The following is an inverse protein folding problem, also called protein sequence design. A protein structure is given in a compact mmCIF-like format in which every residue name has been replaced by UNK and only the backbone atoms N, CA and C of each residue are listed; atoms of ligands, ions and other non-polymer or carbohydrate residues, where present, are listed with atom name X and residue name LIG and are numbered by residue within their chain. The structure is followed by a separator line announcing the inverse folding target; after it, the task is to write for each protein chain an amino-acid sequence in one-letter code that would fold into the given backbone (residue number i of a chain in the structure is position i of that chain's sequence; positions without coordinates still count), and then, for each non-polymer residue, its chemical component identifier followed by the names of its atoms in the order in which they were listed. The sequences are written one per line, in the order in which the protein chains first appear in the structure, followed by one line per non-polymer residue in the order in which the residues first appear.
data_IF_213633867999
#
_entry.id   IF_213633867999
#
_cell.length_a   1.000
_cell.length_b   1.000
_cell.length_c   1.000
_cell.angle_alpha   90.00
_cell.angle_beta   90.00
_cell.angle_gamma   90.00
#
_symmetry.space_group_name_H-M   'P 1'
#
loop_
_entity.id
_entity.type
_entity.pdbx_description
1 polymer ?
#
# COMPACT_ATOMS: atom_id res chain seq x y z
N UNK A 1 -5.41 11.95 31.53
CA UNK A 1 -4.80 11.39 30.24
C UNK A 1 -5.30 11.68 29.17
N UNK A 2 -6.36 11.63 28.51
CA UNK A 2 -7.10 12.28 27.08
C UNK A 2 -6.94 13.69 26.84
N UNK A 3 -7.25 14.43 27.70
CA UNK A 3 -7.32 15.81 27.90
C UNK A 3 -5.77 17.49 28.16
N UNK A 4 -4.84 15.86 28.43
CA UNK A 4 -3.80 16.32 27.90
C UNK A 4 -3.25 16.39 26.74
N UNK A 5 -3.19 15.19 26.12
CA UNK A 5 -3.20 14.99 24.77
C UNK A 5 -3.64 15.80 23.60
N UNK A 6 -5.26 15.83 24.03
CA UNK A 6 -5.65 16.97 23.48
C UNK A 6 -5.37 18.40 23.48
N UNK A 7 -5.41 18.80 24.51
CA UNK A 7 -4.45 20.10 24.75
C UNK A 7 -2.74 20.42 24.20
N UNK A 8 -2.24 19.70 23.68
CA UNK A 8 -0.99 19.23 23.21
C UNK A 8 -1.41 19.69 21.75
N UNK A 9 -2.21 18.77 21.38
CA UNK A 9 -2.70 18.69 19.85
C UNK A 9 -2.95 19.97 19.21
N UNK A 10 -3.56 20.57 20.04
CA UNK A 10 -4.41 21.88 19.65
C UNK A 10 -3.65 22.83 19.68
N UNK A 11 -2.51 23.31 20.65
CA UNK A 11 -1.96 24.30 20.37
C UNK A 11 -0.38 24.37 19.88
N UNK A 12 -0.04 22.99 19.05
CA UNK A 12 1.82 22.71 18.74
C UNK A 12 1.51 22.60 17.46
N UNK A 13 2.05 22.80 16.42
CA UNK A 13 2.08 22.56 15.04
C UNK A 13 2.59 21.78 15.03
N UNK A 14 2.44 20.87 14.15
CA UNK A 14 2.42 19.04 13.48
C UNK A 14 4.12 19.20 13.44
N UNK A 15 4.87 19.43 13.79
CA UNK A 15 6.09 19.05 12.94
C UNK A 15 7.15 18.97 14.59
N UNK A 16 6.36 20.19 15.73
CA UNK A 16 6.84 20.06 16.85
C UNK A 16 6.75 19.52 17.67
N UNK A 17 5.32 18.31 17.30
CA UNK A 17 5.17 17.07 18.00
C UNK A 17 5.74 15.76 17.26
N UNK A 18 5.61 16.34 16.24
CA UNK A 18 7.02 15.02 15.89
C UNK A 18 8.25 14.95 15.90
N UNK A 19 8.89 16.09 16.50
CA UNK A 19 10.28 15.95 16.83
C UNK A 19 10.41 15.48 17.71
N UNK A 20 8.98 16.29 18.73
CA UNK A 20 9.27 15.29 20.27
C UNK A 20 9.01 14.46 20.60
N UNK A 21 7.91 13.58 19.74
CA UNK A 21 7.49 12.49 19.73
C UNK A 21 9.27 11.50 19.14
N UNK A 22 9.64 12.13 18.10
CA UNK A 22 11.25 11.22 17.59
C UNK A 22 12.03 11.41 18.50
N UNK A 23 11.95 12.23 19.33
CA UNK A 23 13.24 12.06 20.80
C UNK A 23 12.63 11.72 21.56
N UNK A 24 11.42 11.12 21.98
CA UNK A 24 11.21 10.20 22.92
C UNK A 24 11.10 9.02 22.76
N UNK A 25 11.02 8.81 21.31
CA UNK A 25 11.34 6.89 21.10
C UNK A 25 12.84 7.08 20.57
N UNK A 26 13.32 8.32 20.53
CA UNK A 26 14.43 7.77 20.31
C UNK A 26 15.35 7.26 21.95
N UNK A 27 14.80 8.15 23.15
CA UNK A 27 15.08 8.17 24.38
C UNK A 27 14.70 6.29 24.50
N UNK A 28 13.45 6.51 24.63
CA UNK A 28 13.12 4.75 24.72
C UNK A 28 13.31 3.73 23.98
N UNK A 29 14.04 3.69 22.72
CA UNK A 29 14.70 2.77 22.25
C UNK A 29 16.29 2.70 22.73
N UNK A 30 16.58 3.57 23.43
CA UNK A 30 18.42 3.31 23.97
C UNK A 30 18.32 2.65 25.04
N UNK A 31 17.26 2.86 25.96
CA UNK A 31 17.28 2.08 27.61
C UNK A 31 16.21 1.00 27.47
N UNK A 32 16.55 0.40 28.80
CA UNK A 32 15.17 -1.19 29.02
C UNK A 32 14.92 -0.11 30.09
N UNK A 33 14.77 0.57 30.58
CA UNK A 33 14.08 1.13 31.59
C UNK A 33 14.00 3.02 31.52
N UNK A 34 13.14 3.55 30.79
CA UNK A 34 13.31 5.20 30.74
C UNK A 34 11.78 5.54 31.61
N UNK A 35 12.03 6.82 32.34
CA UNK A 35 11.81 7.57 33.45
C UNK A 35 11.37 8.83 32.59
N UNK A 36 9.82 8.70 33.06
CA UNK A 36 9.59 10.23 32.06
C UNK A 36 8.76 10.96 33.55
N UNK A 37 9.16 12.01 34.17
CA UNK A 37 8.74 12.47 35.14
C UNK A 37 8.76 11.38 36.42
N UNK A 38 7.44 10.79 37.09
CA UNK A 38 7.52 9.60 38.25
C UNK A 38 6.89 8.87 37.18
N UNK A 39 6.67 8.61 36.08
CA UNK A 39 6.08 7.29 35.22
C UNK A 39 7.32 6.54 35.23
N UNK A 40 7.77 5.36 35.68
CA UNK A 40 8.70 4.46 34.95
C UNK A 40 7.95 3.55 33.76
N UNK A 41 8.60 3.25 32.98
CA UNK A 41 8.13 2.87 31.56
C UNK A 41 9.11 1.54 31.97
N UNK A 42 8.52 0.20 31.59
CA UNK A 42 9.31 -1.35 31.39
C UNK A 42 8.69 -1.26 30.10
N UNK A 43 9.89 -1.44 28.79
CA UNK A 43 9.81 -1.24 27.77
C UNK A 43 9.89 -3.33 27.31
N UNK A 44 8.90 -3.80 27.71
CA UNK A 44 9.66 -5.13 26.70
C UNK A 44 9.30 -5.60 25.35
N UNK A 45 10.08 -4.80 24.51
CA UNK A 45 9.89 -5.01 23.67
C UNK A 45 11.40 -6.05 22.82
N UNK A 46 10.65 -7.18 22.13
CA UNK A 46 12.38 -7.87 21.57
C UNK A 46 12.69 -6.83 20.17
N UNK A 47 13.88 -7.49 20.02
CA UNK A 47 14.67 -6.74 19.28
C UNK A 47 14.44 -6.20 17.61
N UNK A 48 13.62 -6.82 17.07
CA UNK A 48 12.60 -6.48 16.01
C UNK A 48 12.26 -5.11 16.29
N UNK A 49 11.10 -5.19 17.11
CA UNK A 49 10.62 -3.59 17.86
C UNK A 49 11.53 -2.97 18.07
N UNK A 50 12.70 -2.97 19.17
CA UNK A 50 13.01 -2.15 18.97
C UNK A 50 14.16 -1.01 18.00
N UNK A 51 14.22 -2.21 16.81
CA UNK A 51 14.52 -2.11 15.68
C UNK A 51 13.55 -0.88 14.86
N UNK A 52 12.16 -1.21 15.07
CA UNK A 52 11.30 -0.31 14.76
C UNK A 52 11.14 1.01 14.87
N UNK A 53 11.46 1.16 16.45
CA UNK A 53 11.31 2.03 17.29
C UNK A 53 11.88 2.96 16.78
N UNK A 54 13.44 2.45 16.71
CA UNK A 54 14.70 3.31 16.22
C UNK A 54 14.82 4.35 15.03
N UNK A 55 14.29 2.92 13.98
CA UNK A 55 14.12 3.87 12.57
C UNK A 55 12.70 4.38 12.57
N UNK A 56 11.81 4.27 13.41
CA UNK A 56 10.89 5.42 13.68
C UNK A 56 10.94 6.73 13.86
N UNK A 57 11.98 6.70 15.42
CA UNK A 57 12.40 7.61 15.71
C UNK A 57 13.33 8.78 14.79
N UNK A 58 14.17 8.15 14.05
CA UNK A 58 15.03 8.71 13.59
C UNK A 58 14.36 9.64 12.16
N UNK A 59 13.17 8.19 11.58
CA UNK A 59 12.32 8.90 10.67
C UNK A 59 11.55 9.78 11.09
N UNK A 60 10.77 9.79 11.74
CA UNK A 60 10.16 11.57 12.73
C UNK A 60 11.06 12.33 13.02
N UNK A 61 12.44 12.45 13.58
CA UNK A 61 13.40 13.42 13.80
C UNK A 61 14.08 13.55 12.78
N UNK A 62 13.87 13.07 11.27
CA UNK A 62 14.29 13.20 9.61
C UNK A 62 13.62 13.91 9.20
N UNK A 63 12.15 14.14 9.26
CA UNK A 63 10.83 14.53 8.89
C UNK A 63 10.78 16.00 9.36
N UNK A 64 10.44 15.51 10.69
CA UNK A 64 10.64 16.73 11.69
C UNK A 64 11.30 17.64 11.57
N UNK A 65 12.59 17.50 11.22
CA UNK A 65 13.57 18.45 10.83
C UNK A 65 13.34 18.90 9.60
N UNK A 66 13.47 18.23 8.28
CA UNK A 66 13.26 18.91 6.98
C UNK A 66 11.81 19.61 7.06
N UNK A 67 10.63 19.32 7.67
CA UNK A 67 9.41 20.43 7.86
C UNK A 67 10.01 21.91 8.71
N UNK A 68 10.47 21.46 9.65
CA UNK A 68 11.04 22.31 10.69
C UNK A 68 11.95 23.28 9.76
N UNK A 69 13.04 23.01 9.26
CA UNK A 69 14.06 23.31 8.27
C UNK A 69 13.04 24.23 7.49
N UNK A 70 12.48 23.68 6.38
CA UNK A 70 11.20 24.92 5.75
C UNK A 70 10.78 25.60 6.58
N UNK A 71 9.83 25.12 7.62
CA UNK A 71 9.46 26.45 8.57
C UNK A 71 10.26 28.00 9.11
N UNK A 72 11.54 27.15 9.30
CA UNK A 72 12.64 28.29 9.45
C UNK A 72 13.35 29.00 8.62
N UNK A 73 12.73 28.60 7.24
CA UNK A 73 13.15 29.81 6.44
C UNK A 73 14.55 28.74 5.51
N UNK A 74 15.23 27.99 6.15
CA UNK A 74 16.38 27.16 5.60
C UNK A 74 15.89 26.56 4.13
N UNK A 75 16.78 27.18 2.87
CA UNK A 75 16.25 26.82 1.83
C UNK A 75 17.28 25.75 1.66
N UNK A 76 17.06 24.53 1.24
CA UNK A 76 17.47 23.74 0.47
C UNK A 76 18.04 23.79 -0.47
N UNK A 77 17.57 25.31 -1.42
CA UNK A 77 18.02 25.14 -2.62
C UNK A 77 19.27 26.06 -2.49
N UNK A 78 20.37 25.96 -3.05
CA UNK A 78 21.16 27.43 -3.27
C UNK A 78 21.12 27.57 -4.66
N UNK A 79 21.56 29.44 -5.18
CA UNK A 79 21.42 29.58 -6.24
C UNK A 79 21.99 28.42 -7.53
N UNK A 80 23.18 28.31 -6.79
CA UNK A 80 24.22 27.59 -7.85
C UNK A 80 23.36 26.53 -8.32
N UNK A 81 23.67 25.78 -9.55
CA UNK A 81 22.94 24.88 -10.88
C UNK A 81 21.43 24.36 -10.34
N UNK A 82 20.54 25.60 -10.21
CA UNK A 82 19.01 25.06 -10.38
C UNK A 82 18.72 25.38 -11.79
N UNK A 83 17.62 24.09 -12.37
CA UNK A 83 17.20 24.34 -13.57
C UNK A 83 15.17 24.62 -12.83
N UNK A 84 14.61 25.35 -13.57
CA UNK A 84 13.53 25.78 -13.74
C UNK A 84 12.23 25.50 -14.53
N UNK A 85 12.45 24.65 -15.17
CA UNK A 85 11.41 23.72 -16.05
C UNK A 85 11.55 22.23 -16.26
N UNK A 86 10.18 21.92 -16.29
CA UNK A 86 9.88 20.23 -15.75
C UNK A 86 10.87 20.01 -17.27
N UNK A 87 11.17 20.12 -18.75
CA UNK A 87 11.92 19.62 -19.62
C UNK A 87 13.26 19.65 -19.16
N UNK A 88 14.29 20.20 -18.11
CA UNK A 88 15.52 20.52 -17.87
C UNK A 88 15.40 19.80 -16.66
N UNK A 89 14.58 19.33 -15.63
CA UNK A 89 14.37 18.63 -14.92
C UNK A 89 14.93 17.58 -15.30
N UNK A 90 13.79 16.94 -16.30
CA UNK A 90 13.87 15.86 -16.88
C UNK A 90 14.96 15.48 -17.81
N UNK A 91 15.76 16.12 -18.53
CA UNK A 91 16.95 16.31 -19.01
C UNK A 91 17.87 15.88 -18.17
N UNK A 92 17.84 16.71 -16.97
CA UNK A 92 19.13 16.34 -15.90
C UNK A 92 18.91 14.81 -15.10
N UNK A 93 18.14 14.64 -14.64
CA UNK A 93 16.86 13.39 -14.35
C UNK A 93 18.00 12.07 -15.13
N UNK A 94 17.38 12.30 -16.55
CA UNK A 94 17.92 11.52 -17.36
C UNK A 94 19.86 11.41 -17.34
N UNK A 95 20.04 12.36 -17.33
CA UNK A 95 21.63 12.71 -17.32
C UNK A 95 22.60 11.85 -16.00
N UNK A 96 21.77 11.99 -14.75
CA UNK A 96 22.13 11.59 -13.82
C UNK A 96 21.66 9.81 -13.63
N UNK A 97 20.68 9.67 -13.95
CA UNK A 97 20.51 8.01 -14.14
C UNK A 97 21.63 7.14 -15.39
N UNK A 98 21.75 7.89 -16.21
CA UNK A 98 22.67 7.52 -17.18
C UNK A 98 24.09 7.26 -16.42
N UNK A 99 24.49 7.62 -15.55
CA UNK A 99 26.03 8.14 -15.09
C UNK A 99 26.19 7.10 -13.52
N UNK A 100 24.86 6.45 -13.45
CA UNK A 100 24.78 5.05 -12.27
C UNK A 100 25.74 4.35 -13.07
N UNK A 101 26.44 3.41 -12.18
CA UNK A 101 27.17 2.53 -12.17
C UNK A 101 26.24 1.47 -11.85
N UNK A 102 25.94 1.34 -10.72
CA UNK A 102 25.18 0.35 -10.14
C UNK A 102 23.61 0.48 -9.82
N UNK A 103 23.55 1.24 -8.92
CA UNK A 103 22.50 1.45 -8.07
C UNK A 103 21.53 3.22 -8.37
N UNK A 104 20.03 3.05 -8.40
CA UNK A 104 19.54 4.41 -8.66
C UNK A 104 18.42 4.05 -7.67
N UNK A 105 18.43 4.70 -6.62
CA UNK A 105 16.93 5.41 -6.14
C UNK A 105 15.96 6.81 -6.45
N UNK A 106 14.82 6.49 -5.86
CA UNK A 106 14.00 7.50 -6.07
C UNK A 106 13.13 8.06 -5.25
N UNK A 107 12.67 8.84 -5.22
CA UNK A 107 11.65 9.71 -4.44
C UNK A 107 11.16 10.45 -5.52
N UNK A 108 9.58 9.89 -5.30
CA UNK A 108 8.78 10.47 -6.53
C UNK A 108 7.15 10.52 -5.97
N UNK A 109 6.01 11.04 -6.67
CA UNK A 109 4.46 11.12 -6.39
C UNK A 109 4.41 9.59 -7.09
N UNK A 110 3.94 9.67 -8.42
CA UNK A 110 3.07 8.92 -8.58
C UNK A 110 3.21 8.12 -10.19
N UNK A 111 4.33 8.03 -10.61
CA UNK A 111 5.15 7.87 -11.43
C UNK A 111 4.35 8.49 -12.82
N UNK A 112 3.75 9.55 -12.94
CA UNK A 112 3.53 10.34 -14.24
C UNK A 112 4.35 10.78 -15.02
N UNK A 113 5.66 10.77 -14.46
CA UNK A 113 7.04 11.48 -15.19
C UNK A 113 7.51 10.22 -16.21
N UNK A 114 7.38 8.88 -15.93
CA UNK A 114 7.96 7.96 -16.29
C UNK A 114 7.85 7.87 -17.83
N UNK A 115 6.99 8.40 -18.30
CA UNK A 115 6.41 8.64 -19.76
C UNK A 115 7.35 9.02 -20.11
N UNK A 116 8.20 10.24 -20.00
CA UNK A 116 9.22 11.03 -20.62
C UNK A 116 10.24 10.56 -20.62
N UNK A 117 10.77 9.47 -19.87
CA UNK A 117 12.34 8.77 -19.54
C UNK A 117 12.27 6.76 -19.53
N UNK A 118 11.03 6.81 -20.14
CA UNK A 118 10.39 5.38 -20.74
C UNK A 118 11.58 4.75 -20.27
N UNK A 119 12.46 4.79 -21.76
CA UNK A 119 13.83 3.94 -22.69
C UNK A 119 14.39 4.15 -21.54
N UNK A 120 14.83 5.16 -21.21
CA UNK A 120 15.81 5.45 -20.21
C UNK A 120 16.30 4.06 -19.06
N UNK A 121 14.63 4.17 -17.93
CA UNK A 121 14.68 3.51 -16.71
C UNK A 121 14.60 1.90 -17.32
N UNK A 122 14.45 1.50 -18.75
CA UNK A 122 14.20 0.09 -19.32
C UNK A 122 15.82 -0.57 -19.68
N UNK A 123 16.63 0.81 -20.17
CA UNK A 123 17.97 0.47 -20.42
C UNK A 123 18.61 0.41 -19.37
N UNK A 124 18.70 1.00 -18.55
CA UNK A 124 19.47 1.02 -17.58
C UNK A 124 19.45 -0.44 -16.68
N UNK A 125 17.80 -0.60 -15.97
CA UNK A 125 17.51 -2.06 -16.10
C UNK A 125 18.43 -3.51 -16.46
N UNK A 126 17.89 -3.06 -18.00
CA UNK A 126 18.42 -3.72 -18.61
C UNK A 126 19.84 -4.34 -18.78
N UNK A 127 20.72 -3.12 -18.41
CA UNK A 127 22.51 -3.67 -18.39
C UNK A 127 22.78 -3.82 -16.84
N UNK A 128 22.03 -4.09 -16.26
CA UNK A 128 22.07 -4.81 -15.14
C UNK A 128 22.07 -4.22 -13.88
N UNK A 129 21.55 -3.30 -13.94
CA UNK A 129 21.35 -1.90 -12.86
C UNK A 129 20.39 -2.08 -12.18
N UNK A 130 20.29 -1.52 -10.59
CA UNK A 130 18.89 -1.64 -9.99
C UNK A 130 18.49 -0.06 -9.30
N UNK A 131 17.23 -0.38 -9.76
CA UNK A 131 15.66 0.85 -10.35
C UNK A 131 15.11 1.20 -8.65
N UNK A 132 15.42 1.28 -8.05
CA UNK A 132 14.47 1.57 -6.22
C UNK A 132 13.81 2.63 -6.31
N UNK A 133 12.38 2.66 -5.96
CA UNK A 133 11.53 3.63 -6.70
C UNK A 133 10.28 3.68 -5.13
N UNK A 134 10.35 4.27 -4.64
CA UNK A 134 9.46 4.85 -3.80
C UNK A 134 8.29 5.92 -3.76
N UNK A 135 6.89 5.52 -4.58
CA UNK A 135 6.19 6.30 -4.78
C UNK A 135 5.23 6.51 -4.03
N UNK A 136 3.94 7.54 -3.85
CA UNK A 136 2.93 7.54 -3.69
C UNK A 136 1.48 6.23 -4.17
N UNK A 137 0.64 5.10 -3.73
CA UNK A 137 -0.15 4.65 -4.26
C UNK A 137 -0.92 5.26 -5.50
N UNK A 138 -0.87 5.35 -6.60
CA UNK A 138 -1.56 6.14 -7.50
C UNK A 138 -3.13 5.56 -7.40
N UNK A 139 -3.85 6.97 -7.85
CA UNK A 139 -5.62 6.84 -8.00
C UNK A 139 -5.31 6.64 -9.28
N UNK A 140 -4.91 7.74 -10.33
CA UNK A 140 -4.84 8.08 -11.48
C UNK A 140 -4.73 6.78 -12.49
N UNK A 141 -5.84 6.67 -13.63
CA UNK A 141 -5.54 5.71 -14.03
C UNK A 141 -4.14 5.41 -14.75
N UNK A 142 -3.73 6.45 -15.71
CA UNK A 142 -2.11 6.75 -16.48
C UNK A 142 -0.95 6.13 -15.61
N UNK A 143 -1.16 7.12 -14.45
CA UNK A 143 -0.43 6.32 -13.39
C UNK A 143 -0.52 5.05 -12.87
N UNK A 144 -1.21 4.59 -12.80
CA UNK A 144 -1.26 2.91 -12.51
C UNK A 144 -1.02 1.85 -13.84
N UNK A 145 -1.18 2.40 -14.93
CA UNK A 145 -0.60 2.21 -15.84
C UNK A 145 0.84 1.96 -16.22
N UNK A 146 1.49 3.15 -15.34
CA UNK A 146 2.68 3.41 -15.44
C UNK A 146 3.60 2.50 -14.81
N UNK A 147 2.59 1.87 -13.19
CA UNK A 147 3.29 0.93 -12.43
C UNK A 147 3.61 -0.23 -12.79
N UNK A 148 2.27 -0.30 -13.46
CA UNK A 148 2.26 -1.75 -14.42
C UNK A 148 3.79 -2.10 -15.29
N UNK A 149 3.66 -0.91 -16.18
CA UNK A 149 4.85 -1.29 -17.19
C UNK A 149 6.01 -1.80 -16.70
N UNK A 150 6.44 -1.33 -15.29
CA UNK A 150 7.93 -1.46 -14.41
C UNK A 150 7.15 -2.45 -13.27
N UNK A 151 6.30 -2.88 -13.53
CA UNK A 151 6.30 -4.12 -12.26
C UNK A 151 6.61 -5.14 -12.12
N UNK A 152 7.19 -5.51 -13.14
CA UNK A 152 7.66 -6.91 -13.72
C UNK A 152 8.82 -6.41 -14.36
N UNK A 153 9.20 -5.91 -14.43
CA UNK A 153 10.34 -5.42 -15.01
C UNK A 153 11.77 -5.71 -14.04
N UNK A 154 12.65 -6.76 -14.46
CA UNK A 154 13.80 -6.94 -13.75
C UNK A 154 14.57 -5.45 -13.65
N UNK A 155 14.94 -5.94 -12.78
CA UNK A 155 16.07 -4.39 -11.81
C UNK A 155 15.22 -3.84 -11.46
N UNK A 156 14.18 -3.41 -11.72
CA UNK A 156 13.21 -2.41 -11.40
C UNK A 156 12.47 -3.10 -10.33
N UNK A 157 12.50 -1.70 -8.89
CA UNK A 157 11.72 -2.17 -7.34
C UNK A 157 10.80 -1.00 -7.21
N UNK A 158 9.81 -1.27 -6.86
CA UNK A 158 8.00 -0.05 -6.38
C UNK A 158 8.28 -0.52 -5.34
N UNK A 159 7.99 0.12 -4.38
CA UNK A 159 7.69 0.73 -2.62
C UNK A 159 6.36 1.42 -2.94
N UNK A 160 5.47 1.01 -2.43
CA UNK A 160 4.37 2.90 -2.14
C UNK A 160 4.59 2.93 -0.66
N UNK A 161 4.70 4.75 -0.42
CA UNK A 161 5.08 5.17 0.88
C UNK A 161 3.83 4.93 1.54
N UNK A 162 3.98 4.48 2.81
CA UNK A 162 2.42 4.59 3.82
C UNK A 162 2.25 5.51 4.04
N UNK A 163 0.80 5.88 4.32
CA UNK A 163 -0.33 7.38 3.66
C UNK A 163 0.61 8.35 5.09
N UNK A 164 1.21 8.36 5.88
CA UNK A 164 2.05 8.64 7.25
C UNK A 164 3.61 9.00 6.42
N UNK A 165 4.04 8.45 5.83
CA UNK A 165 5.39 8.73 5.63
C UNK A 165 5.59 9.07 4.03
N UNK A 166 4.80 9.68 3.31
CA UNK A 166 5.51 10.73 2.62
C UNK A 166 6.52 11.59 3.12
N UNK A 167 7.59 11.64 2.26
CA UNK A 167 8.30 13.29 2.82
C UNK A 167 8.53 14.38 2.55
N UNK A 168 7.60 14.23 1.17
CA UNK A 168 6.97 15.20 0.15
C UNK A 168 8.72 15.35 -0.53
N UNK A 169 9.31 14.93 -0.67
CA UNK A 169 10.62 14.60 -1.23
C UNK A 169 10.49 14.13 -2.27
N UNK A 170 11.16 14.72 -3.71
CA UNK A 170 11.26 14.33 -5.01
C UNK A 170 12.96 14.23 -5.89
N UNK A 171 13.31 13.38 -6.20
CA UNK A 171 14.39 13.23 -6.84
C UNK A 171 15.20 12.07 -7.20
N UNK A 172 15.81 12.02 -7.69
CA UNK A 172 16.83 10.97 -7.85
C UNK A 172 18.37 10.79 -6.97
N UNK A 173 18.78 9.82 -6.61
CA UNK A 173 20.07 9.65 -6.35
C UNK A 173 20.80 8.44 -6.65
N UNK A 174 22.01 8.38 -6.77
CA UNK A 174 22.98 7.39 -8.01
C UNK A 174 24.36 6.87 -7.09
N UNK A 175 24.42 5.60 -6.93
CA UNK A 175 25.24 4.54 -5.96
C UNK A 175 25.80 5.33 -4.35
N UNK A 176 24.71 5.53 -3.58
CA UNK A 176 24.43 6.49 -2.54
C UNK A 176 25.74 5.84 -1.90
N UNK A 177 26.11 5.09 -1.80
CA UNK A 177 27.72 4.70 -0.62
C UNK A 177 28.68 4.64 -2.04
N UNK A 178 28.43 5.27 -3.08
CA UNK A 178 30.22 5.73 -3.62
C UNK A 178 29.79 6.74 -4.73
N UNK A 179 29.21 6.78 -5.39
CA UNK A 179 29.27 8.13 -6.04
C UNK A 179 28.80 9.41 -5.11
N UNK A 180 27.99 9.43 -4.80
CA UNK A 180 27.81 10.56 -3.26
C UNK A 180 27.24 11.78 -4.44
N UNK A 181 26.11 11.36 -5.72
CA UNK A 181 25.37 12.19 -6.26
C UNK A 181 23.61 11.90 -6.09
N UNK A 182 23.20 13.14 -6.14
CA UNK A 182 22.13 13.74 -6.09
C UNK A 182 21.26 14.46 -7.27
N UNK A 183 20.26 14.17 -7.21
CA UNK A 183 19.49 15.47 -8.30
C UNK A 183 17.97 15.51 -7.33
N UNK A 184 18.10 16.77 -6.34
CA UNK A 184 16.62 16.76 -5.67
C UNK A 184 15.47 18.00 -6.51
N UNK A 185 14.26 17.73 -6.58
CA UNK A 185 13.27 18.26 -6.97
C UNK A 185 12.20 18.68 -5.96
N UNK A 186 11.96 19.79 -6.74
CA UNK A 186 10.78 20.65 -5.76
C UNK A 186 9.92 21.28 -6.48
N UNK A 187 8.52 20.45 -6.41
CA UNK A 187 7.10 21.40 -7.40
C UNK A 187 6.23 22.39 -6.17
N UNK A 188 6.37 23.10 -6.61
CA UNK A 188 5.04 24.05 -6.23
C UNK A 188 3.73 24.15 -7.17
N UNK A 189 2.93 23.86 -6.75
CA UNK A 189 1.44 24.66 -7.35
C UNK A 189 1.61 26.28 -7.63
N UNK A 190 1.16 26.43 -9.27
CA UNK A 190 0.93 27.92 -9.14
C UNK A 190 -0.23 28.82 -8.76
N UNK A 191 -1.41 27.95 -8.29
CA UNK A 191 -2.74 27.87 -8.13
C UNK A 191 -2.71 27.87 -6.44
N UNK A 192 -2.67 28.97 -5.42
CA UNK A 192 -2.95 28.69 -4.00
C UNK A 192 -4.40 27.83 -4.16
N UNK A 193 -4.33 26.59 -3.40
CA UNK A 193 -5.34 26.12 -2.47
C UNK A 193 -5.99 24.75 -3.61
N UNK A 194 -5.05 24.48 -4.44
CA UNK A 194 -5.39 23.61 -5.19
C UNK A 194 -4.98 22.21 -4.69
N UNK A 195 -5.93 20.96 -4.13
CA UNK A 195 -5.66 19.87 -3.43
C UNK A 195 -5.54 18.44 -4.48
N UNK A 196 -4.42 18.31 -5.10
CA UNK A 196 -3.62 17.28 -6.05
C UNK A 196 -4.31 15.95 -5.50
N UNK A 197 -4.44 15.73 -4.22
CA UNK A 197 -4.76 14.42 -3.88
C UNK A 197 -6.00 13.97 -4.32
N UNK A 198 -7.00 15.21 -4.57
CA UNK A 198 -8.44 15.08 -5.16
C UNK A 198 -8.54 14.95 -6.12
N UNK A 199 -8.13 15.38 -7.08
CA UNK A 199 -8.43 15.85 -8.79
C UNK A 199 -7.64 14.78 -9.43
N UNK A 200 -6.50 14.20 -9.09
CA UNK A 200 -5.92 13.46 -10.47
C UNK A 200 -5.31 14.08 -11.44
N UNK A 201 -5.16 15.83 -11.26
CA UNK A 201 -4.69 15.73 -12.74
C UNK A 201 -2.85 15.82 -12.42
N UNK A 202 -2.68 15.16 -14.18
CA UNK A 202 -1.11 15.14 -14.10
C UNK A 202 -0.37 16.39 -13.99
N UNK A 203 0.77 16.26 -13.43
CA UNK A 203 1.28 17.76 -13.18
C UNK A 203 2.25 18.07 -14.20
N UNK A 204 1.35 19.00 -14.99
CA UNK A 204 2.10 19.34 -16.34
C UNK A 204 2.30 20.79 -16.06
N UNK A 205 3.22 21.55 -17.19
CA UNK A 205 3.80 23.13 -16.62
C UNK A 205 3.24 24.01 -16.75
N UNK A 206 1.58 23.65 -16.53
CA UNK A 206 0.57 24.68 -16.76
C UNK A 206 0.24 24.99 -15.23
N UNK A 207 0.19 23.83 -14.80
CA UNK A 207 -0.33 23.79 -13.55
C UNK A 207 0.75 23.99 -12.13
N UNK A 208 1.95 23.28 -12.83
CA UNK A 208 3.47 23.71 -11.53
C UNK A 208 4.56 24.46 -12.01
N UNK A 209 4.91 25.08 -11.22
CA UNK A 209 6.59 25.19 -11.39
C UNK A 209 7.57 23.99 -10.93
N UNK A 210 8.77 23.91 -11.49
CA UNK A 210 9.67 22.89 -10.96
C UNK A 210 10.80 23.46 -10.68
N UNK A 211 11.60 22.83 -9.82
CA UNK A 211 13.11 23.35 -9.33
C UNK A 211 13.40 22.12 -9.13
N UNK A 212 15.30 22.00 -9.89
CA UNK A 212 15.66 20.92 -9.65
C UNK A 212 16.95 21.95 -9.06
N UNK A 213 17.98 21.01 -8.19
CA UNK A 213 19.34 20.84 -7.41
C UNK A 213 20.33 19.84 -7.65
N UNK A 214 21.22 19.85 -8.26
CA UNK A 214 22.41 19.18 -8.31
C UNK A 214 23.09 18.59 -7.14
N UNK A 215 23.54 17.85 -6.09
CA UNK A 215 24.36 18.14 -5.37
C UNK A 215 25.69 16.94 -5.78
N UNK A 216 26.54 17.08 -5.44
CA UNK A 216 27.43 16.16 -6.04
C UNK A 216 28.81 16.38 -5.08
N UNK A 217 29.54 15.24 -4.87
CA UNK A 217 31.20 14.93 -4.19
C UNK A 217 30.71 15.82 -2.45
N UNK A 218 31.94 15.71 -1.95
CA UNK A 218 32.30 16.01 -0.41
C UNK A 218 31.65 17.25 0.06
N UNK A 219 31.25 18.26 -0.62
CA UNK A 219 30.58 19.45 0.06
C UNK A 219 29.44 19.10 0.19
N UNK A 220 28.45 18.83 -0.46
CA UNK A 220 27.01 17.80 -0.61
C UNK A 220 26.34 16.94 0.52
N UNK A 221 27.97 16.06 0.88
CA UNK A 221 27.57 15.17 1.66
C UNK A 221 26.65 15.02 3.20
N UNK A 222 26.29 16.30 3.93
CA UNK A 222 25.63 16.87 4.56
C UNK A 222 24.38 16.64 4.61
N UNK A 223 23.71 16.62 3.23
CA UNK A 223 22.57 16.56 2.48
C UNK A 223 22.06 15.44 1.74
N UNK A 224 23.05 14.31 1.12
CA UNK A 224 23.06 13.59 0.56
C UNK A 224 23.33 12.27 1.40
N UNK A 225 23.97 12.13 2.20
CA UNK A 225 24.08 10.86 3.33
C UNK A 225 22.95 10.51 4.36
N UNK A 226 21.95 12.02 4.93
CA UNK A 226 20.52 12.02 5.50
C UNK A 226 19.40 11.49 4.68
N UNK A 227 19.60 11.69 3.73
CA UNK A 227 18.96 11.63 2.31
C UNK A 227 18.55 9.88 2.24
N UNK A 228 20.11 9.44 2.00
CA UNK A 228 20.07 8.40 1.70
C UNK A 228 19.58 6.86 2.69
N UNK A 229 19.88 7.55 3.76
CA UNK A 229 19.90 6.99 5.50
C UNK A 229 17.87 6.74 5.25
N UNK A 230 17.25 7.96 5.26
CA UNK A 230 15.92 8.47 5.03
C UNK A 230 15.17 7.52 3.75
N UNK A 231 15.95 7.16 2.93
CA UNK A 231 15.75 6.13 1.57
C UNK A 231 15.62 4.87 2.21
N UNK A 232 16.08 4.38 2.63
CA UNK A 232 16.79 3.23 3.22
C UNK A 232 15.83 2.30 4.24
N UNK A 233 15.69 3.65 5.55
CA UNK A 233 14.67 3.36 6.30
C UNK A 233 12.86 3.38 5.48
N UNK A 234 12.73 4.21 4.73
CA UNK A 234 11.03 4.46 4.18
C UNK A 234 11.01 2.81 3.14
N UNK A 235 12.47 2.37 2.52
CA UNK A 235 12.23 1.30 1.88
C UNK A 235 11.95 0.10 2.55
N UNK A 236 12.76 0.00 3.48
CA UNK A 236 12.54 -1.46 4.94
C UNK A 236 10.75 -1.32 5.01
N UNK A 237 10.31 -0.09 5.64
CA UNK A 237 8.76 0.11 6.06
C UNK A 237 7.89 -0.35 5.33
N UNK A 238 8.20 0.24 4.07
CA UNK A 238 7.28 0.55 2.52
C UNK A 238 6.67 -0.90 2.04
N UNK A 239 5.41 -1.22 2.18
CA UNK A 239 5.07 -2.17 1.13
C UNK A 239 5.61 -2.38 -0.26
N UNK A 240 5.67 -3.59 -0.64
CA UNK A 240 5.75 -3.93 -2.37
C UNK A 240 4.58 -3.28 -2.88
N UNK A 241 4.77 -2.25 -4.11
CA UNK A 241 4.17 -2.00 -4.96
C UNK A 241 2.84 -2.73 -5.47
N UNK A 242 1.27 -2.96 -5.09
CA UNK A 242 0.78 -3.70 -5.66
C UNK A 242 -0.28 -3.12 -6.75
N UNK A 243 -0.99 -3.46 -7.42
CA UNK A 243 -2.15 -2.62 -8.50
C UNK A 243 -3.26 -3.43 -8.39
N UNK A 244 -4.46 -2.20 -7.96
CA UNK A 244 -5.74 -2.87 -7.87
C UNK A 244 -6.63 -2.40 -9.12
N UNK A 245 -7.34 -3.10 -9.46
CA UNK A 245 -7.72 -2.76 -10.64
C UNK A 245 -9.00 -3.43 -10.59
N UNK A 246 -10.60 -2.60 -11.36
CA UNK A 246 -11.45 -3.13 -11.58
C UNK A 246 -11.12 -4.41 -12.60
N UNK A 247 -11.68 -5.40 -12.33
CA UNK A 247 -12.06 -6.51 -13.35
C UNK A 247 -13.33 -7.08 -14.11
N UNK A 248 -13.36 -7.20 -15.52
CA UNK A 248 -14.46 -7.65 -15.77
C UNK A 248 -15.32 -8.93 -15.42
N UNK A 249 -16.48 -9.12 -15.50
CA UNK A 249 -17.08 -10.08 -14.54
C UNK A 249 -16.73 -11.31 -15.43
N UNK A 250 -17.05 -11.30 -16.47
CA UNK A 250 -16.60 -12.40 -17.67
C UNK A 250 -15.43 -13.56 -17.40
N UNK A 251 -14.60 -12.45 -17.03
CA UNK A 251 -13.36 -13.37 -16.77
C UNK A 251 -13.27 -14.65 -15.24
N UNK A 252 -14.24 -13.68 -14.48
CA UNK A 252 -14.51 -14.24 -12.90
C UNK A 252 -15.47 -15.36 -13.28
N UNK A 253 -16.44 -15.60 -14.08
CA UNK A 253 -17.61 -16.64 -14.42
C UNK A 253 -16.82 -17.63 -15.35
N UNK A 254 -15.83 -17.16 -16.13
CA UNK A 254 -15.10 -18.06 -16.72
C UNK A 254 -14.21 -18.75 -15.97
N UNK A 255 -13.49 -18.21 -14.57
CA UNK A 255 -12.55 -19.06 -13.97
C UNK A 255 -13.44 -19.87 -12.93
N UNK A 256 -14.55 -19.55 -12.66
CA UNK A 256 -15.66 -20.43 -11.40
C UNK A 256 -16.22 -21.63 -12.44
N UNK A 257 -16.35 -21.45 -13.58
CA UNK A 257 -16.99 -22.58 -14.38
C UNK A 257 -15.59 -23.79 -14.93
N UNK A 258 -14.58 -23.32 -14.23
CA UNK A 258 -13.25 -24.42 -14.30
C UNK A 258 -13.71 -25.25 -12.78
N UNK A 259 -14.20 -24.55 -11.78
CA UNK A 259 -14.32 -25.33 -11.07
C UNK A 259 -15.26 -26.75 -11.29
N UNK A 260 -15.12 -27.86 -11.33
CA UNK A 260 -15.75 -29.32 -11.20
C UNK A 260 -17.24 -29.21 -10.93
N UNK A 261 -17.55 -28.82 -9.63
CA UNK A 261 -18.97 -28.23 -9.30
C UNK A 261 -20.14 -27.27 -9.66
N UNK A 262 -18.87 -26.31 -10.34
CA UNK A 262 -19.82 -25.13 -11.12
C UNK A 262 -19.78 -25.23 -12.45
N UNK A 263 -19.44 -26.40 -12.80
CA UNK A 263 -19.48 -26.16 -14.63
C UNK A 263 -20.30 -25.93 -15.56
N UNK A 264 -21.54 -26.57 -14.59
CA UNK A 264 -23.34 -26.51 -14.99
C UNK A 264 -23.69 -25.47 -14.55
N UNK A 265 -23.28 -24.85 -13.27
CA UNK A 265 -24.19 -23.87 -12.24
C UNK A 265 -24.68 -22.67 -13.12
N UNK A 266 -25.95 -22.66 -12.68
CA UNK A 266 -26.27 -21.16 -13.31
C UNK A 266 -26.16 -20.01 -12.41
N UNK A 267 -24.89 -19.30 -12.80
CA UNK A 267 -23.94 -18.17 -12.26
C UNK A 267 -25.11 -16.48 -12.58
N UNK A 268 -25.12 -15.81 -11.35
CA UNK A 268 -25.53 -14.66 -11.34
C UNK A 268 -25.06 -13.72 -10.47
N UNK A 269 -24.64 -12.39 -10.82
CA UNK A 269 -24.64 -11.61 -9.46
C UNK A 269 -25.95 -10.47 -9.10
N UNK A 270 -25.94 -10.29 -8.09
CA UNK A 270 -26.94 -10.05 -7.33
C UNK A 270 -26.97 -9.30 -6.18
N UNK A 271 -27.23 -7.93 -6.02
CA UNK A 271 -27.84 -7.63 -4.45
C UNK A 271 -28.63 -8.60 -3.71
N UNK A 272 -27.97 -9.04 -2.51
CA UNK A 272 -29.03 -9.33 -1.61
C UNK A 272 -29.08 -8.91 -0.01
N UNK A 273 -30.10 -9.08 1.06
CA UNK A 273 -29.67 -8.72 1.87
C UNK A 273 -28.72 -9.57 3.18
N UNK A 274 -27.88 -9.32 3.60
CA UNK A 274 -27.11 -9.78 4.45
C UNK A 274 -27.36 -10.85 5.39
N UNK A 275 -28.58 -10.56 5.48
CA UNK A 275 -29.45 -10.93 6.80
C UNK A 275 -30.10 -12.58 6.24
N UNK A 276 -30.46 -12.52 4.97
CA UNK A 276 -30.56 -13.56 4.02
C UNK A 276 -29.42 -14.83 3.61
N UNK A 277 -28.51 -14.53 3.97
CA UNK A 277 -27.07 -15.42 3.90
C UNK A 277 -26.66 -16.02 4.94
N UNK A 278 -26.12 -17.00 5.02
CA UNK A 278 -25.74 -18.46 5.76
C UNK A 278 -24.10 -18.43 5.63
N UNK A 279 -23.25 -18.00 6.74
CA UNK A 279 -21.73 -18.87 6.96
C UNK A 279 -21.54 -19.72 6.37
N UNK A 280 -20.78 -20.91 5.60
CA UNK A 280 -20.34 -21.45 5.52
C UNK A 280 -19.58 -21.80 6.78
N UNK A 281 -18.66 -21.58 7.53
CA UNK A 281 -17.67 -21.57 8.47
C UNK A 281 -17.98 -21.18 9.42
N UNK A 282 -17.45 -20.88 11.00
CA UNK A 282 -17.77 -20.55 11.69
C UNK A 282 -16.80 -19.49 12.76
N UNK A 283 -15.30 -19.81 12.19
CA UNK A 283 -14.46 -19.25 13.11
C UNK A 283 -13.34 -18.33 11.77
N UNK A 284 -13.47 -17.12 11.95
CA UNK A 284 -12.82 -16.30 10.82
C UNK A 284 -11.40 -15.73 11.93
N UNK A 285 -10.29 -15.83 11.23
CA UNK A 285 -9.01 -15.32 12.21
C UNK A 285 -8.47 -14.15 11.84
N UNK A 286 -8.46 -13.59 12.67
CA UNK A 286 -8.15 -12.05 13.32
C UNK A 286 -7.68 -11.63 12.36
N UNK A 287 -6.26 -12.19 11.78
CA UNK A 287 -4.59 -11.55 11.12
C UNK A 287 -5.79 -11.43 9.96
N UNK A 288 -6.51 -12.09 9.04
CA UNK A 288 -7.40 -12.22 7.84
C UNK A 288 -8.65 -11.03 7.62
N UNK A 289 -9.33 -11.07 8.99
CA UNK A 289 -9.86 -9.63 9.13
C UNK A 289 -9.34 -8.30 8.90
N UNK A 290 -8.39 -8.48 9.33
CA UNK A 290 -7.69 -6.96 9.78
C UNK A 290 -7.29 -6.33 8.01
N UNK A 291 -6.63 -7.64 7.55
CA UNK A 291 -6.04 -7.83 6.10
C UNK A 291 -7.29 -7.07 5.30
N UNK A 292 -8.52 -7.98 5.61
CA UNK A 292 -9.80 -7.38 4.77
C UNK A 292 -10.51 -5.65 5.30
N UNK A 293 -10.48 -5.49 6.54
CA UNK A 293 -10.20 -3.62 6.39
C UNK A 293 -9.52 -3.19 6.40
N UNK A 294 -8.00 -3.21 5.80
CA UNK A 294 -6.68 -2.65 4.90
C UNK A 294 -7.09 -2.70 3.35
N UNK A 295 -7.52 -3.91 3.45
CA UNK A 295 -8.38 -4.06 1.67
C UNK A 295 -9.39 -3.03 1.62
N UNK A 296 -10.58 -3.04 1.88
CA UNK A 296 -11.59 -2.17 1.83
C UNK A 296 -11.08 -0.57 1.83
N UNK A 297 -10.76 -0.35 3.14
CA UNK A 297 -9.90 1.40 2.82
C UNK A 297 -8.91 1.44 1.33
N UNK A 298 -8.62 0.29 1.23
CA UNK A 298 -8.00 0.85 -0.42
C UNK A 298 -8.48 0.79 -1.04
N UNK A 299 -9.53 -0.06 -1.39
CA UNK A 299 -10.21 -0.39 -2.69
C UNK A 299 -11.05 1.08 -2.41
N UNK A 300 -11.80 1.87 -1.45
CA UNK A 300 -12.12 2.89 -1.30
C UNK A 300 -11.54 3.93 -1.88
N UNK A 301 -10.48 4.29 -1.31
CA UNK A 301 -9.15 5.29 -1.89
C UNK A 301 -9.17 5.27 -3.56
N UNK A 302 -9.32 3.75 -4.23
CA UNK A 302 -9.65 3.75 -5.76
C UNK A 302 -10.70 3.87 -6.11
N UNK A 303 -11.87 4.01 -5.17
CA UNK A 303 -13.35 3.77 -6.08
C UNK A 303 -13.70 2.73 -6.90
N UNK A 304 -13.24 1.48 -5.85
CA UNK A 304 -13.31 0.17 -6.62
C UNK A 304 -14.29 -0.35 -5.07
N UNK A 305 -16.04 -0.69 -5.34
CA UNK A 305 -17.21 -1.49 -4.61
C UNK A 305 -15.79 -2.40 -4.00
N UNK A 306 -16.30 -3.02 -2.87
CA UNK A 306 -15.73 -4.43 -2.10
C UNK A 306 -16.67 -5.32 -2.72
N UNK A 307 -17.35 -5.28 -3.28
CA UNK A 307 -18.56 -6.36 -3.49
C UNK A 307 -18.62 -6.43 -5.08
N UNK A 308 -17.73 -6.13 -6.08
CA UNK A 308 -17.42 -6.25 -7.14
C UNK A 308 -16.19 -7.08 -7.46
N UNK A 309 -15.92 -7.70 -8.71
CA UNK A 309 -14.73 -8.11 -9.54
C UNK A 309 -13.45 -6.88 -9.19
N UNK A 310 -12.51 -7.05 -8.75
CA UNK A 310 -11.20 -6.79 -8.53
C UNK A 310 -9.82 -7.86 -9.23
N UNK A 311 -9.39 -7.35 -9.44
CA UNK A 311 -7.51 -7.73 -9.13
C UNK A 311 -6.50 -6.91 -8.32
N UNK A 312 -6.13 -7.98 -7.67
CA UNK A 312 -4.61 -7.48 -7.09
C UNK A 312 -3.43 -7.98 -7.68
N UNK A 313 -2.38 -7.03 -8.23
CA UNK A 313 -1.24 -7.46 -9.20
C UNK A 313 -0.43 -7.09 -8.33
N UNK A 314 0.80 -8.04 -8.25
CA UNK A 314 1.86 -7.48 -7.67
C UNK A 314 3.38 -8.37 -7.97
N UNK A 315 4.31 -8.19 -7.93
CA UNK A 315 5.39 -8.37 -8.89
C UNK A 315 5.75 -10.00 -9.13
N UNK A 316 5.03 -10.56 -7.75
CA UNK A 316 5.32 -12.27 -7.71
C UNK A 316 3.74 -12.52 -8.53
N UNK A 317 3.16 -12.34 -8.00
CA UNK A 317 1.34 -12.79 -8.89
C UNK A 317 0.31 -12.17 -9.03
N UNK A 318 -0.70 -12.68 -9.88
CA UNK A 318 -1.88 -11.90 -9.96
C UNK A 318 -3.11 -12.55 -9.66
N UNK A 319 -4.03 -12.00 -8.66
CA UNK A 319 -4.68 -12.49 -8.07
C UNK A 319 -6.48 -12.03 -8.28
N UNK A 320 -7.70 -12.64 -9.09
CA UNK A 320 -8.75 -12.01 -9.37
C UNK A 320 -9.64 -12.57 -8.20
N UNK A 321 -10.48 -11.36 -7.32
CA UNK A 321 -10.58 -11.29 -6.07
C UNK A 321 -12.32 -11.44 -6.86
N UNK A 322 -13.03 -12.13 -7.10
CA UNK A 322 -14.98 -12.15 -7.16
C UNK A 322 -15.20 -11.33 -6.34
N UNK A 323 -16.72 -11.11 -6.23
CA UNK A 323 -17.63 -10.63 -5.18
C UNK A 323 -17.86 -11.90 -4.41
N UNK A 324 -18.09 -11.91 -3.34
CA UNK A 324 -18.27 -13.31 -2.28
C UNK A 324 -19.35 -13.83 -3.28
N UNK A 325 -18.46 -15.14 -3.06
CA UNK A 325 -19.61 -16.83 -3.96
C UNK A 325 -20.30 -17.46 -3.04
N UNK A 326 -21.89 -17.28 -3.54
CA UNK A 326 -23.10 -17.88 -2.64
C UNK A 326 -23.57 -18.61 -3.86
N UNK A 327 -23.85 -20.45 -2.80
CA UNK A 327 -24.40 -21.33 -3.34
C UNK A 327 -26.18 -21.12 -2.70
N UNK A 328 -26.57 -21.37 -3.60
CA UNK A 328 -28.31 -21.41 -3.49
C UNK A 328 -28.57 -22.83 -3.50
N UNK A 329 -29.16 -23.26 -2.19
CA UNK A 329 -29.05 -25.20 -1.79
C UNK A 329 -30.74 -24.98 -1.01
N UNK A 330 -31.73 -25.80 -1.17
CA UNK A 330 -32.81 -25.84 -0.71
C UNK A 330 -33.72 -24.62 -0.23
N UNK A 331 -33.45 -23.49 -1.19
CA UNK A 331 -33.84 -21.94 -0.85
C UNK A 331 -32.74 -21.14 0.02
N UNK A 332 -32.08 -21.95 0.38
CA UNK A 332 -30.92 -21.10 1.65
C UNK A 332 -29.99 -20.66 0.77
N UNK A 333 -29.43 -19.31 1.03
CA UNK A 333 -28.06 -18.69 0.47
C UNK A 333 -27.07 -18.87 1.38
N UNK A 334 -25.86 -19.86 0.92
CA UNK A 334 -25.03 -20.26 1.96
C UNK A 334 -24.00 -19.32 0.99
N UNK A 335 -22.86 -18.56 1.86
CA UNK A 335 -21.75 -18.08 1.55
C UNK A 335 -20.21 -19.22 1.54
N UNK A 336 -19.80 -19.70 0.17
CA UNK A 336 -19.26 -20.34 0.20
C UNK A 336 -17.91 -20.24 0.17
N UNK A 337 -17.30 -18.67 -0.13
CA UNK A 337 -16.49 -18.17 -0.35
C UNK A 337 -16.64 -15.95 0.03
N UNK A 338 -15.19 -15.32 0.71
CA UNK A 338 -15.88 -14.54 1.05
C UNK A 338 -16.42 -13.66 2.10
N UNK A 339 -16.79 -15.14 3.32
CA UNK A 339 -17.46 -14.45 4.55
C UNK A 339 -16.83 -13.40 4.81
N UNK A 340 -15.37 -13.30 5.27
CA UNK A 340 -14.78 -12.54 6.21
C UNK A 340 -14.82 -11.07 5.55
N UNK A 341 -15.54 -10.76 4.40
CA UNK A 341 -15.48 -9.42 3.33
C UNK A 341 -17.03 -9.82 3.92
N UNK A 342 -18.08 -10.50 4.02
CA UNK A 342 -19.28 -10.49 4.30
C UNK A 342 -19.78 -9.80 5.69
N UNK A 343 -19.24 -10.87 6.68
CA UNK A 343 -18.68 -10.58 8.30
C UNK A 343 -18.76 -8.82 8.46
N UNK A 344 -16.88 -8.22 8.11
CA UNK A 344 -16.48 -6.61 7.85
C UNK A 344 -18.19 -5.66 7.49
N UNK A 345 -18.75 -6.32 6.45
CA UNK A 345 -19.74 -5.00 5.64
C UNK A 345 -20.96 -5.42 7.19
N UNK A 346 -21.45 -6.38 7.44
CA UNK A 346 -21.92 -6.21 8.67
C UNK A 346 -21.54 -5.87 10.04
N UNK A 347 -20.38 -6.21 10.47
CA UNK A 347 -19.57 -4.77 11.93
C UNK A 347 -19.76 -3.49 11.19
N UNK A 348 -19.77 -2.76 9.71
CA UNK A 348 -19.66 -1.48 9.27
C UNK A 348 -21.20 -1.27 9.00
N UNK A 349 -22.31 -1.99 9.49
CA UNK A 349 -23.51 -2.05 8.97
C UNK A 349 -24.15 -1.62 7.84
N UNK A 350 -23.49 -2.15 6.99
CA UNK A 350 -24.25 -2.69 5.90
C UNK A 350 -25.36 -3.75 5.90
N UNK A 351 -26.50 -3.39 5.35
CA UNK A 351 -27.71 -4.55 5.15
C UNK A 351 -27.82 -5.00 4.10
N UNK A 352 -27.03 -4.75 3.01
CA UNK A 352 -27.01 -5.64 1.35
C UNK A 352 -25.65 -5.36 1.06
N UNK A 353 -24.68 -6.27 0.40
CA UNK A 353 -23.78 -6.87 -0.86
C UNK A 353 -24.26 -7.32 -1.30
N UNK A 354 -23.41 -7.08 -2.88
CA UNK A 354 -23.12 -7.61 -4.21
C UNK A 354 -22.57 -9.16 -4.18
N UNK A 355 -23.09 -9.92 -4.55
CA UNK A 355 -23.27 -11.32 -4.34
C UNK A 355 -22.73 -11.98 -5.68
N UNK A 356 -22.13 -13.27 -6.19
CA UNK A 356 -22.17 -14.16 -7.23
C UNK A 356 -22.54 -15.26 -6.59
N UNK A 357 -24.33 -15.29 -6.94
CA UNK A 357 -25.01 -16.80 -6.42
C UNK A 357 -24.85 -17.80 -7.69
N UNK A 358 -24.63 -18.82 -7.12
CA UNK A 358 -24.52 -19.84 -8.05
C UNK A 358 -26.24 -21.03 -7.74
N UNK A 359 -26.94 -20.90 -8.21
CA UNK A 359 -28.15 -21.89 -8.55
C UNK A 359 -27.52 -23.18 -9.42
N UNK A 360 -28.57 -24.24 -9.30
CA UNK A 360 -28.31 -25.56 -9.64
C UNK A 360 -27.25 -26.29 -9.61
N UNK A 361 -26.53 -26.10 -9.13
CA UNK A 361 -25.29 -26.94 -7.97
C UNK A 361 -25.74 -28.23 -7.72
N UNK A 362 -25.26 -29.52 -8.50
CA UNK A 362 -25.81 -30.52 -8.23
C UNK A 362 -24.95 -31.16 -6.64
N UNK A 363 -24.31 -30.74 -6.63
CA UNK A 363 -23.27 -31.48 -5.69
C UNK A 363 -23.41 -31.04 -4.25
N UNK A 364 -23.86 -31.33 -3.45
CA UNK A 364 -23.88 -30.81 -1.91
C UNK A 364 -22.37 -29.83 -1.24
N UNK A 365 -22.96 -29.27 -0.14
CA UNK A 365 -22.06 -28.35 -0.06
C UNK A 365 -21.22 -29.09 1.03
N UNK A 366 -19.74 -28.64 1.07
CA UNK A 366 -18.61 -29.25 1.89
C UNK A 366 -19.07 -29.51 3.78
N UNK A 367 -20.35 -28.88 3.32
CA UNK A 367 -20.49 -28.82 5.05
C UNK A 367 -22.21 -28.73 5.63
N UNK A 368 -22.40 -28.37 6.27
CA UNK A 368 -23.90 -27.62 7.06
C UNK A 368 -23.90 -26.03 7.57
N UNK A 369 -24.43 -25.54 6.71
CA UNK A 369 -24.42 -23.48 7.08
C UNK A 369 -24.55 -23.12 8.25
N UNK A 370 -23.60 -22.15 8.82
CA UNK A 370 -24.06 -21.93 10.43
C UNK A 370 -25.02 -20.93 10.50
N UNK A 371 -24.97 -19.99 11.64
CA UNK A 371 -26.22 -19.32 11.85
C UNK A 371 -24.77 -18.27 11.91
N UNK A 372 -25.32 -16.53 11.86
CA UNK A 372 -24.46 -15.36 12.25
C UNK A 372 -24.28 -15.01 13.79
N UNK A 373 -25.42 -14.82 14.57
CA UNK A 373 -24.85 -15.40 15.52
C UNK A 373 -23.55 -16.53 16.34
N UNK A 374 -23.23 -17.67 15.78
CA UNK A 374 -22.40 -18.59 16.46
C UNK A 374 -21.00 -18.08 15.24
N UNK A 375 -20.96 -17.19 14.41
CA UNK A 375 -19.35 -16.83 14.30
C UNK A 375 -18.34 -16.11 14.76
N UNK A 376 -17.41 -16.15 14.97
CA UNK A 376 -16.49 -15.46 15.51
C UNK A 376 -14.79 -15.13 14.93
N UNK A 377 -14.67 -14.36 15.33
CA UNK A 377 -13.05 -13.84 15.19
C UNK A 377 -11.93 -14.78 16.20
N UNK A 378 -11.36 -15.21 15.68
CA UNK A 378 -10.10 -16.21 16.72
C UNK A 378 -8.66 -15.98 16.18
N UNK A 379 -8.06 -16.45 16.89
CA UNK A 379 -6.72 -16.65 16.77
C UNK A 379 -6.71 -17.63 15.71
N UNK A 380 -5.07 -17.29 14.80
CA UNK A 380 -5.00 -18.05 13.45
C UNK A 380 -4.77 -19.41 14.33
N UNK A 381 -5.01 -20.52 13.73
CA UNK A 381 -4.66 -21.84 14.16
C UNK A 381 -5.07 -22.27 15.56
N UNK A 382 -5.65 -21.47 16.37
CA UNK A 382 -6.82 -21.91 17.54
C UNK A 382 -8.05 -23.07 17.48
N UNK A 383 -8.45 -23.43 15.83
CA UNK A 383 -9.48 -24.23 15.69
C UNK A 383 -8.95 -25.39 14.76
N UNK A 384 -9.90 -26.32 14.14
CA UNK A 384 -9.23 -27.32 13.59
C UNK A 384 -10.47 -27.02 11.90
N UNK A 385 -10.18 -27.53 11.25
CA UNK A 385 -11.08 -27.71 10.27
C UNK A 385 -12.66 -28.14 10.15
N UNK A 386 -12.30 -29.38 11.18
CA UNK A 386 -13.75 -30.16 11.62
C UNK A 386 -14.65 -29.07 12.53
N UNK A 387 -13.71 -28.53 13.38
CA UNK A 387 -14.67 -27.26 14.52
C UNK A 387 -15.29 -26.41 13.79
N UNK A 388 -14.38 -26.10 12.76
CA UNK A 388 -14.95 -24.84 11.63
C UNK A 388 -15.97 -24.86 10.55
N UNK A 389 -16.59 -26.20 9.90
CA UNK A 389 -17.16 -26.76 9.22
C UNK A 389 -17.88 -28.09 9.93
N UNK A 390 -19.22 -27.63 10.19
CA UNK A 390 -20.58 -28.33 10.44
C UNK A 390 -20.55 -30.00 9.44
N UNK A 391 -20.21 -31.07 9.94
CA UNK A 391 -20.38 -32.33 9.34
C UNK A 391 -19.44 -31.72 7.50
N UNK A 392 -18.28 -32.03 8.13
CA UNK A 392 -17.37 -31.71 6.98
C UNK A 392 -16.87 -33.26 6.15
N UNK A 393 -17.25 -32.23 4.54
CA UNK A 393 -17.07 -33.64 3.67
C UNK A 393 -15.97 -33.08 2.68
N UNK A 394 -14.37 -33.37 2.90
CA UNK A 394 -13.81 -32.42 1.58
C UNK A 394 -13.98 -33.11 0.63
N UNK A 395 -14.48 -34.30 0.02
CA UNK A 395 -14.95 -34.46 -1.42
C UNK A 395 -15.73 -33.47 -2.09
N UNK A 396 -16.68 -32.59 -1.52
CA UNK A 396 -17.16 -31.23 -2.06
C UNK A 396 -16.61 -30.04 -2.11
N UNK A 397 -15.05 -30.18 -1.28
CA UNK A 397 -14.13 -28.94 -1.47
C UNK A 397 -14.76 -27.97 -2.67
N UNK A 398 -14.45 -26.74 -2.64
CA UNK A 398 -14.47 -26.14 -4.34
C UNK A 398 -13.44 -25.39 -4.29
N UNK A 399 -12.60 -25.68 -5.08
CA UNK A 399 -11.02 -25.12 -5.11
C UNK A 399 -11.00 -23.51 -5.71
N UNK A 400 -11.42 -22.40 -4.77
CA UNK A 400 -11.34 -21.44 -5.41
C UNK A 400 -9.80 -20.91 -5.10
N UNK A 401 -8.85 -21.44 -5.02
CA UNK A 401 -7.53 -21.10 -5.21
C UNK A 401 -7.02 -21.37 -6.52
N UNK A 402 -7.44 -21.54 -7.43
CA UNK A 402 -7.46 -21.37 -8.54
C UNK A 402 -7.75 -20.29 -9.42
N UNK A 403 -7.99 -19.12 -8.50
CA UNK A 403 -7.90 -17.76 -8.64
C UNK A 403 -6.64 -16.22 -8.63
N UNK A 404 -5.61 -17.44 -8.63
CA UNK A 404 -4.28 -17.05 -8.88
C UNK A 404 -3.69 -17.41 -9.79
N UNK A 405 -2.99 -16.63 -10.80
CA UNK A 405 -2.20 -16.69 -11.75
C UNK A 405 -1.13 -16.48 -11.48
N UNK A 406 -0.28 -17.13 -11.12
CA UNK A 406 1.52 -17.62 -10.96
C UNK A 406 1.67 -16.52 -12.48
N UNK A 407 2.64 -15.28 -12.13
CA UNK A 407 3.09 -15.00 -13.35
C UNK A 407 4.55 -15.43 -13.53
N UNK A 408 4.73 -16.15 -15.01
CA UNK A 408 5.76 -16.39 -15.00
C UNK A 408 7.02 -16.05 -14.74
#
# INVERSE_FOLDING_TARGET
MSSFWEAIATKLNTPVIILALGAILLILSSSSDAKIGHISIQILTNTTSRLALTISAFALLSIGSLGALKSFGITIFSPRNTVNSRRKVISKSIQLMNSAKQNIICFTGDLSWTNDCHETLINIANSGRSIRILCKDPIAEQAKQNVHKYLHQPGISIRYYTYVLDPDLRGFMIDPQSTKHAFLIEKKHRIKGYDYQRDGTTGNTKNYRYWGQEYRGEADLSIIVPISKLFAALWELSPKATLIRDEEWERTENMLRKIEQYAKAKIKVKTVNLSDLKPLYRFIPEKRYENIQKLARRLEKHNIPLWKTFSIETPDYKKVIPPPIVEKNHGNLTIVDGLIRAYYSRQVGKMEITVCILEDVSEPLPGQPWNWSEVRLVREHSYTREENFQNYNPNYWRDISSFEDELI
#
